data_IF_510813060103
#
_entry.id   IF_510813060103
#
_cell.length_a   1.000
_cell.length_b   1.000
_cell.length_c   1.000
_cell.angle_alpha   90.00
_cell.angle_beta   90.00
_cell.angle_gamma   90.00
#
_symmetry.space_group_name_H-M   'P 1'
#
loop_
_entity.id
_entity.type
_entity.pdbx_description
1 polymer ?
#
# COMPACT_ATOMS: atom_id res chain seq x y z
N UNK A 1 5.35 -6.21 10.14
CA UNK A 1 6.49 -5.29 10.34
C UNK A 1 5.78 -3.85 9.33
N UNK A 2 5.85 -4.33 7.90
CA UNK A 2 5.54 -3.12 6.66
C UNK A 2 4.26 -2.14 7.02
N UNK A 3 3.63 -3.54 7.10
CA UNK A 3 1.41 -3.25 6.92
C UNK A 3 1.39 -3.18 8.46
N UNK A 4 2.23 -2.84 9.36
CA UNK A 4 1.93 -2.18 10.82
C UNK A 4 2.66 -0.92 10.74
N UNK A 5 3.82 -0.24 10.13
CA UNK A 5 4.33 0.92 10.27
C UNK A 5 3.53 1.74 9.37
N UNK A 6 2.96 0.90 8.38
CA UNK A 6 2.03 1.89 7.24
C UNK A 6 1.19 2.56 7.70
N UNK A 7 0.33 1.67 7.88
CA UNK A 7 -1.01 1.61 9.12
C UNK A 7 -0.54 2.86 10.16
N UNK A 8 0.52 2.92 11.14
CA UNK A 8 0.99 3.97 12.37
C UNK A 8 1.25 5.11 11.86
N UNK A 9 1.84 5.09 10.52
CA UNK A 9 2.09 6.37 9.69
C UNK A 9 1.33 7.05 9.35
N UNK A 10 0.14 6.71 9.03
CA UNK A 10 -0.86 6.93 8.80
C UNK A 10 -2.00 7.96 8.97
N UNK A 11 -1.89 6.42 10.59
CA UNK A 11 -2.36 6.56 12.08
C UNK A 11 -2.29 8.24 12.60
N UNK A 12 -0.89 8.72 12.25
CA UNK A 12 -0.32 9.92 12.75
C UNK A 12 -0.58 10.72 12.04
N UNK A 13 -0.55 10.41 10.30
CA UNK A 13 -1.21 11.82 9.30
C UNK A 13 -2.46 12.16 9.70
N UNK A 14 -3.18 11.35 10.10
CA UNK A 14 -4.83 11.61 10.05
C UNK A 14 -5.13 12.31 11.62
N UNK A 15 -4.21 11.99 12.53
CA UNK A 15 -3.89 12.72 13.42
C UNK A 15 -3.60 14.11 14.00
N UNK A 16 -4.23 14.97 15.10
CA UNK A 16 -4.28 16.49 15.60
C UNK A 16 -2.74 16.42 15.46
N UNK A 17 -2.17 17.43 15.05
CA UNK A 17 -2.64 18.54 14.39
C UNK A 17 -2.41 18.48 12.72
N UNK A 18 -2.16 17.00 12.26
CA UNK A 18 -2.04 17.37 10.55
C UNK A 18 -2.89 17.07 9.98
N UNK A 19 -4.14 16.78 10.30
CA UNK A 19 -5.73 16.69 9.70
C UNK A 19 -5.74 17.91 9.88
N UNK A 20 -5.43 19.12 10.57
CA UNK A 20 -6.32 20.12 10.53
C UNK A 20 -5.63 21.12 8.95
N UNK A 21 -4.51 20.61 9.01
CA UNK A 21 -3.65 21.72 7.50
C UNK A 21 -4.15 20.81 5.68
N UNK A 22 -4.51 19.29 6.10
CA UNK A 22 -4.39 18.77 4.87
C UNK A 22 -5.58 17.73 4.84
N UNK A 23 -6.21 17.62 3.94
CA UNK A 23 -7.78 16.57 4.10
C UNK A 23 -6.78 15.19 3.81
N UNK A 24 -6.09 14.98 4.60
CA UNK A 24 -5.05 13.72 4.73
C UNK A 24 -5.89 12.44 5.70
N UNK A 25 -5.19 11.17 4.82
CA UNK A 25 -5.76 9.78 5.16
C UNK A 25 -5.94 9.27 3.57
N UNK A 26 -5.21 7.92 3.85
CA UNK A 26 -4.84 7.32 2.33
C UNK A 26 -5.70 7.70 0.79
N UNK A 27 -4.68 8.55 -0.01
CA UNK A 27 -5.15 8.07 -1.07
C UNK A 27 -4.93 6.50 -1.69
N UNK A 28 -5.86 6.75 -2.99
CA UNK A 28 -6.20 5.26 -3.66
C UNK A 28 -4.83 4.42 -4.00
N UNK A 29 -4.26 5.46 -4.06
CA UNK A 29 -2.66 4.38 -4.55
C UNK A 29 -1.57 4.21 -3.42
N UNK A 30 -1.67 4.82 -1.67
CA UNK A 30 -0.09 5.08 -0.87
C UNK A 30 -0.19 3.66 -0.58
N UNK A 31 -0.51 2.91 0.03
CA UNK A 31 -0.08 1.08 0.13
C UNK A 31 0.18 0.73 -1.34
N UNK A 32 -0.09 0.83 -2.04
CA UNK A 32 0.57 0.32 -3.61
C UNK A 32 1.58 0.55 -3.62
N UNK A 33 2.07 2.04 -3.73
CA UNK A 33 2.62 2.71 -4.04
C UNK A 33 3.75 2.31 -2.87
N UNK A 34 3.85 2.22 -1.63
CA UNK A 34 4.91 1.86 -1.10
C UNK A 34 5.34 0.76 -1.00
N UNK A 35 4.43 -0.22 -1.31
CA UNK A 35 4.81 -1.78 -1.97
C UNK A 35 5.56 -1.95 -3.03
N UNK A 36 5.13 -0.99 -3.65
CA UNK A 36 5.68 -1.27 -5.09
C UNK A 36 7.33 -0.22 -4.82
N UNK A 37 7.71 0.32 -3.71
CA UNK A 37 8.79 1.06 -3.02
C UNK A 37 9.36 0.27 -2.58
N UNK A 38 8.57 -0.73 -1.76
CA UNK A 38 9.72 -1.59 -1.07
C UNK A 38 10.33 -2.63 -1.98
N UNK A 39 9.49 -2.74 -2.65
CA UNK A 39 9.93 -4.70 -4.10
C UNK A 39 11.23 -3.56 -4.78
N UNK A 40 10.95 -2.70 -5.41
CA UNK A 40 12.16 -1.79 -6.03
C UNK A 40 13.52 -1.68 -4.87
N UNK A 41 13.42 -1.71 -4.34
CA UNK A 41 14.63 -1.95 -3.28
C UNK A 41 15.07 -3.22 -2.74
N UNK A 42 14.46 -3.90 -2.18
CA UNK A 42 14.59 -5.42 -1.88
C UNK A 42 14.98 -6.41 -2.95
N UNK A 43 14.22 -6.20 -3.83
CA UNK A 43 14.39 -7.04 -5.23
C UNK A 43 15.99 -6.74 -6.19
N UNK A 44 16.67 -5.38 -6.07
CA UNK A 44 17.22 -4.47 -6.65
C UNK A 44 16.51 -4.62 -8.00
N UNK A 45 14.82 -4.57 -8.57
CA UNK A 45 14.76 -3.90 -9.63
C UNK A 45 14.52 -2.89 -10.44
N UNK A 46 16.00 -3.11 -11.24
CA UNK A 46 16.37 -2.28 -12.18
C UNK A 46 14.84 -1.42 -13.07
N UNK A 47 14.04 -2.89 -13.72
CA UNK A 47 13.15 -2.06 -14.55
C UNK A 47 11.78 -2.65 -13.91
N UNK A 48 11.13 -2.02 -12.80
CA UNK A 48 9.85 -1.92 -11.95
C UNK A 48 8.83 -1.76 -13.08
N UNK A 49 8.91 -0.84 -13.90
CA UNK A 49 8.03 -0.36 -14.85
C UNK A 49 7.89 -1.06 -16.17
N UNK A 50 8.16 -2.08 -16.66
CA UNK A 50 8.34 -3.36 -17.33
C UNK A 50 7.13 -3.92 -17.33
N UNK A 51 7.49 -4.03 -15.18
CA UNK A 51 6.00 -5.01 -15.34
C UNK A 51 4.30 -4.09 -14.68
N UNK A 52 4.93 -2.82 -14.66
CA UNK A 52 3.62 -2.32 -14.19
C UNK A 52 2.68 -1.43 -15.34
N UNK A 53 3.57 -1.70 -16.86
CA UNK A 53 3.29 -0.95 -17.85
C UNK A 53 2.04 0.10 -17.41
N UNK A 54 3.05 1.57 -17.45
CA UNK A 54 2.44 2.70 -17.05
C UNK A 54 1.58 3.03 -18.52
N UNK A 55 0.60 3.72 -17.97
CA UNK A 55 0.04 4.51 -19.12
C UNK A 55 0.89 5.92 -19.56
N UNK A 56 0.89 6.57 -20.71
CA UNK A 56 1.19 7.97 -21.18
C UNK A 56 0.53 9.09 -20.20
N UNK A 57 1.22 10.10 -20.16
CA UNK A 57 0.91 11.14 -19.40
C UNK A 57 -0.31 11.72 -19.49
N UNK A 58 -1.05 11.81 -20.79
CA UNK A 58 -2.34 12.52 -21.56
C UNK A 58 -3.13 11.26 -20.91
N UNK A 59 -3.29 9.95 -21.45
CA UNK A 59 -3.88 8.90 -20.63
C UNK A 59 -3.92 8.76 -19.22
N UNK A 60 -3.09 9.18 -18.31
CA UNK A 60 -3.30 9.76 -17.13
C UNK A 60 -4.36 10.50 -16.58
N UNK A 61 -4.13 11.73 -17.26
CA UNK A 61 -5.04 12.84 -17.68
C UNK A 61 -6.39 12.98 -17.66
N UNK A 62 -6.37 12.08 -18.74
CA UNK A 62 -7.82 11.61 -19.43
C UNK A 62 -8.54 10.66 -17.69
N UNK A 63 -8.22 10.50 -17.33
CA UNK A 63 -8.31 9.78 -16.15
C UNK A 63 -8.72 10.56 -14.87
N UNK A 64 -7.80 11.46 -14.88
CA UNK A 64 -8.05 12.35 -13.67
C UNK A 64 -9.09 13.25 -13.95
N UNK A 65 -9.24 13.71 -14.96
CA UNK A 65 -10.35 14.98 -15.64
C UNK A 65 -11.72 14.37 -15.85
N UNK A 66 -11.72 12.50 -15.58
CA UNK A 66 -12.69 12.31 -15.68
C UNK A 66 -13.35 11.71 -13.85
N UNK A 67 -12.41 10.90 -13.83
CA UNK A 67 -13.20 10.48 -12.30
C UNK A 67 -12.77 10.97 -11.41
N UNK A 68 -11.85 12.33 -11.35
CA UNK A 68 -11.70 13.38 -10.12
C UNK A 68 -10.04 13.23 -9.69
N UNK A 69 -9.82 13.90 -8.55
CA UNK A 69 -8.74 13.62 -7.91
C UNK A 69 -8.25 12.55 -7.07
N UNK A 70 -7.16 11.79 -7.20
CA UNK A 70 -6.68 10.83 -6.77
C UNK A 70 -7.39 10.01 -5.28
N UNK A 71 -7.02 11.27 -4.18
CA UNK A 71 -6.72 11.41 -2.84
C UNK A 71 -8.59 11.24 -2.28
N UNK A 72 -9.41 12.05 -3.38
CA UNK A 72 -10.99 11.37 -3.35
C UNK A 72 -11.31 9.87 -2.88
N UNK A 73 -10.18 9.53 -3.57
CA UNK A 73 -10.42 7.29 -3.92
C UNK A 73 -9.66 7.22 -2.82
N UNK A 74 -10.31 6.64 -1.38
CA UNK A 74 -9.95 5.59 -0.42
C UNK A 74 -9.32 4.51 -0.84
N UNK A 75 -7.94 3.99 -0.26
CA UNK A 75 -7.92 2.47 -0.46
C UNK A 75 -6.82 2.17 0.57
N UNK A 76 -7.74 1.57 1.56
CA UNK A 76 -6.78 0.93 2.53
C UNK A 76 -6.33 -0.62 2.10
N UNK A 77 -6.18 -0.62 1.55
CA UNK A 77 -5.75 -2.30 1.23
C UNK A 77 -4.78 -1.97 0.01
N UNK A 78 -3.78 -3.18 -0.25
CA UNK A 78 -2.95 -3.41 -1.20
C UNK A 78 -3.71 -4.01 -2.84
N UNK A 79 -4.61 -3.78 -3.02
CA UNK A 79 -5.06 -4.01 -4.39
C UNK A 79 -5.35 -2.56 -4.84
N UNK A 80 -4.32 -2.78 -6.20
CA UNK A 80 -4.47 -1.50 -6.64
C UNK A 80 -6.07 -1.25 -7.00
N UNK A 81 -6.08 0.08 -7.20
CA UNK A 81 -7.50 0.98 -7.73
C UNK A 81 -7.04 1.10 -9.59
N UNK A 82 -7.53 0.58 -9.59
CA UNK A 82 -7.65 0.69 -11.74
C UNK A 82 -8.82 1.66 -11.92
N UNK A 83 -8.05 2.95 -12.49
CA UNK A 83 -9.61 3.41 -13.66
C UNK A 83 -9.35 2.89 -15.14
N UNK A 84 -10.63 2.77 -15.61
CA UNK A 84 -10.85 2.39 -16.58
C UNK A 84 -10.50 3.42 -17.64
N UNK A 85 -10.32 3.49 -19.15
CA UNK A 85 -10.68 4.40 -20.22
C UNK A 85 -11.95 4.64 -20.15
N UNK A 86 -11.87 6.39 -20.03
CA UNK A 86 -13.30 6.69 -20.49
C UNK A 86 -13.62 6.67 -21.71
N UNK A 87 -12.68 6.74 -22.54
CA UNK A 87 -13.01 6.44 -24.16
C UNK A 87 -13.63 5.62 -24.37
N UNK A 88 -13.03 3.96 -23.50
CA UNK A 88 -13.62 3.26 -24.35
C UNK A 88 -14.61 2.32 -23.69
N UNK A 89 -14.62 2.46 -21.91
CA UNK A 89 -15.51 2.44 -21.08
C UNK A 89 -16.21 3.64 -20.61
N UNK A 90 -17.31 4.16 -21.24
CA UNK A 90 -17.50 5.48 -20.65
C UNK A 90 -18.32 5.28 -19.38
N UNK A 91 -18.65 4.41 -18.82
CA UNK A 91 -19.67 4.07 -17.71
C UNK A 91 -18.80 3.36 -16.81
N UNK A 92 -17.81 2.77 -17.25
CA UNK A 92 -16.42 1.95 -16.44
C UNK A 92 -16.30 2.57 -15.06
N UNK A 93 -16.68 2.09 -14.04
CA UNK A 93 -16.30 2.23 -12.67
C UNK A 93 -14.66 1.98 -11.64
N UNK A 94 -14.54 2.71 -11.04
CA UNK A 94 -12.77 2.44 -10.80
C UNK A 94 -13.25 0.85 -9.55
N UNK A 95 -12.26 0.33 -9.54
CA UNK A 95 -12.20 -1.19 -9.20
C UNK A 95 -10.77 -1.94 -8.81
N UNK A 96 -10.99 -2.30 -7.89
CA UNK A 96 -9.76 -2.96 -7.74
C UNK A 96 -9.31 -4.24 -8.11
N UNK A 97 -7.43 -4.08 -8.63
CA UNK A 97 -7.33 -4.89 -9.14
C UNK A 97 -6.68 -6.10 -8.77
N UNK A 98 -5.62 -6.95 -9.23
CA UNK A 98 -5.13 -7.72 -8.75
C UNK A 98 -3.39 -7.08 -9.13
N UNK A 99 -3.30 -7.52 -7.55
CA UNK A 99 -1.35 -7.10 -7.61
C UNK A 99 -0.51 -8.02 -8.48
N UNK A 100 0.41 -7.64 -9.36
CA UNK A 100 1.77 -8.32 -9.99
C UNK A 100 2.29 -9.47 -9.37
N UNK A 101 2.56 -10.83 -9.66
CA UNK A 101 2.99 -11.54 -9.22
C UNK A 101 4.21 -11.61 -8.42
N UNK A 102 5.05 -10.25 -8.95
CA UNK A 102 6.49 -10.09 -8.47
C UNK A 102 6.03 -9.07 -6.74
N UNK A 103 5.17 -8.68 -6.83
CA UNK A 103 4.54 -7.99 -5.73
C UNK A 103 4.01 -8.76 -4.50
N UNK A 104 3.93 -9.73 -4.70
CA UNK A 104 3.15 -10.86 -3.93
C UNK A 104 4.12 -12.01 -3.15
N UNK A 105 5.71 -11.72 -3.38
CA UNK A 105 6.64 -12.65 -3.34
C UNK A 105 7.42 -12.81 -1.85
N UNK A 106 6.91 -11.45 -0.79
CA UNK A 106 6.91 -11.50 0.35
C UNK A 106 5.83 -11.33 1.57
N UNK A 107 5.59 -12.32 2.19
CA UNK A 107 4.10 -12.67 2.89
C UNK A 107 4.53 -12.37 4.50
N UNK A 108 3.24 -11.62 4.76
CA UNK A 108 3.74 -11.19 6.68
C UNK A 108 3.74 -12.42 7.07
N UNK A 109 5.32 -12.51 8.30
CA UNK A 109 5.23 -13.28 9.07
C UNK A 109 4.19 -13.58 10.25
N UNK A 110 3.33 -14.68 9.96
CA UNK A 110 2.48 -14.82 10.64
C UNK A 110 2.71 -16.11 12.09
N UNK A 111 3.82 -16.73 12.01
CA UNK A 111 3.96 -18.01 13.23
C UNK A 111 4.53 -17.18 14.45
N UNK A 112 4.15 -16.37 15.00
CA UNK A 112 4.66 -15.67 16.28
C UNK A 112 4.60 -16.64 17.59
N UNK A 113 4.00 -17.53 17.14
CA UNK A 113 4.65 -18.43 18.53
C UNK A 113 6.06 -19.43 18.57
N UNK A 114 6.53 -19.57 17.02
CA UNK A 114 7.79 -20.19 16.75
C UNK A 114 9.16 -19.57 17.15
N UNK A 115 9.78 -20.72 17.75
CA UNK A 115 10.98 -20.12 18.29
C UNK A 115 11.83 -19.83 17.24
N UNK A 116 11.70 -19.55 15.77
CA UNK A 116 12.60 -19.43 14.54
C UNK A 116 12.89 -18.36 14.75
N UNK A 117 12.03 -16.76 15.17
CA UNK A 117 12.55 -15.78 15.23
C UNK A 117 12.13 -14.93 16.05
N UNK A 118 12.94 -14.46 16.59
CA UNK A 118 12.95 -12.77 17.60
C UNK A 118 12.03 -12.16 18.17
N UNK A 119 11.31 -11.42 18.67
CA UNK A 119 10.14 -10.64 18.38
C UNK A 119 10.25 -9.92 19.06
N UNK A 120 10.44 -8.64 18.91
CA UNK A 120 10.87 -7.44 19.53
C UNK A 120 9.22 -6.47 19.85
N UNK A 121 8.39 -6.72 21.13
CA UNK A 121 7.94 -6.44 21.48
C UNK A 121 7.49 -4.59 22.71
N UNK A 122 7.17 -3.62 21.80
CA UNK A 122 7.32 -2.75 22.34
C UNK A 122 6.54 -2.17 23.38
N UNK A 123 5.76 -3.29 24.13
CA UNK A 123 4.99 -3.10 25.56
C UNK A 123 5.78 -4.38 26.64
N UNK A 124 7.09 -4.28 26.45
CA UNK A 124 7.61 -5.95 27.16
C UNK A 124 9.09 -5.09 26.80
N UNK A 125 9.79 -4.47 26.77
CA UNK A 125 11.28 -3.92 26.99
C UNK A 125 12.13 -4.90 26.59
N UNK A 126 11.90 -5.64 26.11
CA UNK A 126 12.47 -7.02 25.94
C UNK A 126 12.76 -7.93 24.33
N UNK A 127 13.69 -8.06 23.56
CA UNK A 127 13.54 -9.07 22.43
C UNK A 127 13.68 -10.88 23.46
N UNK A 128 12.27 -11.03 22.79
CA UNK A 128 11.96 -12.71 22.96
C UNK A 128 12.07 -13.75 22.03
N UNK A 129 13.05 -14.69 21.77
CA UNK A 129 12.91 -15.87 21.09
C UNK A 129 11.32 -16.37 21.86
N UNK A 130 10.88 -16.54 20.57
CA UNK A 130 9.92 -17.93 20.50
C UNK A 130 8.45 -17.86 21.39
N UNK A 131 7.92 -16.51 21.73
CA UNK A 131 7.20 -16.47 22.27
C UNK A 131 6.52 -14.72 22.47
N UNK A 132 5.99 -14.95 20.67
CA UNK A 132 4.85 -13.40 20.80
C UNK A 132 3.32 -14.25 21.25
N UNK A 133 2.91 -13.23 21.92
CA UNK A 133 1.23 -13.21 21.94
C UNK A 133 0.72 -13.27 20.53
N UNK A 134 -0.89 -14.06 20.45
CA UNK A 134 -1.06 -14.16 19.47
C UNK A 134 -1.61 -12.65 19.20
N UNK A 135 -1.50 -11.55 17.88
CA UNK A 135 -2.57 -11.02 18.19
C UNK A 135 -3.88 -10.90 17.50
N UNK A 136 -5.06 -10.97 18.30
CA UNK A 136 -6.57 -10.66 17.98
C UNK A 136 -6.92 -10.00 16.61
#
# INVERSE_FOLDING_TARGET
>A
MMMTVARKFEELQDSFPFSWATDSGFSGEDLVSDLLGFYRVMSCMNNVFSYLKPVSKEEALKRWDHYGKIGSWKNETFKPLLFPDPTQFPNGRPHFGQLPNFMMTVTPYNRWISEDVAIVDPNRDFIHFGRGEPRA
#
